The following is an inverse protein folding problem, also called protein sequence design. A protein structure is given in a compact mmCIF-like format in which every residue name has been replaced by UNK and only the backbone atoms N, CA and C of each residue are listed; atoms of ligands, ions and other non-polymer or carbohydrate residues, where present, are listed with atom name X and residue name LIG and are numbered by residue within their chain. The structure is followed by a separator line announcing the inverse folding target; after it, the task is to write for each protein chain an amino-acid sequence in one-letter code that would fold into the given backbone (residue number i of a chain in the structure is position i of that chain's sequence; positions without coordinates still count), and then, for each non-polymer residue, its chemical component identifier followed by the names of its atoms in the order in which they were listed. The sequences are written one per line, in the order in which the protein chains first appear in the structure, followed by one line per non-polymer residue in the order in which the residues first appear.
data_IF_075288221140
#
_entry.id   IF_075288221140
#
_cell.length_a   1.000
_cell.length_b   1.000
_cell.length_c   1.000
_cell.angle_alpha   90.00
_cell.angle_beta   90.00
_cell.angle_gamma   90.00
#
_symmetry.space_group_name_H-M   'P 1'
#
loop_
_entity.id
_entity.type
_entity.pdbx_description
1 polymer ?
#
# COMPACT_ATOMS: atom_id res chain seq x y z
N UNK A 1 9.45 8.13 22.85
CA UNK A 1 9.24 9.87 23.06
C UNK A 1 7.63 10.23 22.59
N UNK A 2 7.23 10.82 23.62
CA UNK A 2 5.90 11.74 23.54
C UNK A 2 6.22 12.54 22.91
N UNK A 3 5.23 13.57 22.22
CA UNK A 3 4.94 14.86 21.47
C UNK A 3 5.51 15.93 22.24
N UNK A 4 5.61 15.86 24.26
CA UNK A 4 5.66 16.98 25.00
C UNK A 4 7.14 16.65 25.43
N UNK A 5 7.59 15.51 25.40
CA UNK A 5 9.12 15.17 25.30
C UNK A 5 9.93 16.33 24.20
N UNK A 6 9.26 15.65 22.85
CA UNK A 6 9.62 16.18 21.74
C UNK A 6 10.10 17.89 21.98
N UNK A 7 8.78 18.18 22.42
CA UNK A 7 8.81 19.82 22.33
C UNK A 7 10.01 20.69 23.35
N UNK A 8 10.36 19.87 23.82
CA UNK A 8 11.11 20.41 25.02
C UNK A 8 12.91 20.15 24.62
N UNK A 9 12.77 19.23 23.50
CA UNK A 9 14.36 19.05 23.15
C UNK A 9 14.92 20.69 22.11
N UNK A 10 15.77 20.86 22.22
CA UNK A 10 16.60 21.99 21.68
C UNK A 10 16.66 21.98 19.75
N UNK A 11 17.22 22.58 19.42
CA UNK A 11 17.67 22.34 17.75
C UNK A 11 18.25 21.45 16.92
N UNK A 12 19.63 20.80 18.30
CA UNK A 12 20.58 20.20 17.63
C UNK A 12 19.74 18.63 17.98
N UNK A 13 19.09 18.40 19.26
CA UNK A 13 18.28 17.38 19.45
C UNK A 13 17.80 16.76 18.79
N UNK A 14 16.50 17.95 18.50
CA UNK A 14 15.56 17.87 17.12
C UNK A 14 16.29 16.83 15.98
N UNK A 15 16.80 17.65 15.56
CA UNK A 15 17.63 17.14 14.03
C UNK A 15 18.35 16.18 14.10
N UNK A 16 18.92 15.51 15.67
CA UNK A 16 19.58 14.28 15.55
C UNK A 16 18.51 13.58 16.02
N UNK A 17 17.35 13.68 16.55
CA UNK A 17 16.21 12.72 16.36
C UNK A 17 15.67 12.52 14.99
N UNK A 18 15.07 13.54 14.08
CA UNK A 18 14.21 13.92 12.87
C UNK A 18 15.42 12.87 12.17
N UNK A 19 16.53 12.55 12.23
CA UNK A 19 17.76 11.82 11.45
C UNK A 19 17.97 10.01 11.86
N UNK A 20 16.98 10.02 13.27
CA UNK A 20 16.97 8.95 13.69
C UNK A 20 16.18 7.89 13.29
N UNK A 21 16.51 6.31 13.43
CA UNK A 21 14.96 5.56 13.45
C UNK A 21 14.11 5.16 13.99
N UNK A 22 13.62 6.08 14.76
CA UNK A 22 12.60 6.30 16.01
C UNK A 22 11.82 7.27 15.17
N UNK A 23 12.32 8.12 14.50
CA UNK A 23 11.57 9.12 13.74
C UNK A 23 10.52 8.92 13.30
N UNK A 24 10.32 7.89 12.51
CA UNK A 24 9.09 6.75 11.58
C UNK A 24 8.17 6.74 12.94
N UNK A 25 8.56 5.91 13.31
CA UNK A 25 7.19 5.12 14.45
C UNK A 25 7.12 6.41 15.15
N UNK A 26 7.89 7.39 15.77
CA UNK A 26 7.27 8.58 16.18
C UNK A 26 5.90 9.34 15.89
N UNK A 27 6.28 9.40 14.25
CA UNK A 27 5.67 10.25 13.52
C UNK A 27 3.94 10.08 13.90
N UNK A 28 4.12 8.03 12.83
CA UNK A 28 3.09 7.65 12.82
C UNK A 28 2.23 7.58 14.13
N UNK A 29 2.62 7.53 15.40
CA UNK A 29 2.28 7.55 16.33
C UNK A 29 1.69 8.79 17.07
N UNK A 30 1.72 9.51 16.49
CA UNK A 30 0.68 10.75 16.21
C UNK A 30 -0.27 11.35 15.83
N UNK A 31 -0.80 10.24 15.08
CA UNK A 31 -1.57 10.67 14.02
C UNK A 31 -2.99 9.80 14.82
N UNK A 32 -4.14 10.57 14.73
CA UNK A 32 -5.37 10.01 14.98
C UNK A 32 -6.04 9.07 14.14
N UNK A 33 -6.70 7.70 14.71
CA UNK A 33 -7.20 6.69 13.81
C UNK A 33 -8.15 7.38 12.80
N UNK A 34 -9.23 8.38 12.74
CA UNK A 34 -9.88 9.45 12.06
C UNK A 34 -8.64 10.15 11.07
N UNK A 35 -7.48 10.22 10.87
CA UNK A 35 -6.35 10.71 10.40
C UNK A 35 -5.59 8.96 9.32
N UNK A 36 -6.02 8.29 9.75
CA UNK A 36 -5.92 6.64 8.78
C UNK A 36 -6.86 6.01 8.12
N UNK A 37 -6.62 5.36 7.12
CA UNK A 37 -7.13 4.65 5.84
C UNK A 37 -6.28 3.46 5.91
N UNK A 38 -7.25 2.16 6.62
CA UNK A 38 -6.33 1.13 6.67
C UNK A 38 -4.85 1.04 7.16
N UNK A 39 -4.49 2.14 8.25
CA UNK A 39 -3.20 2.23 8.83
C UNK A 39 -2.54 2.95 7.96
N UNK A 40 -2.72 3.42 6.80
CA UNK A 40 -1.98 4.82 6.11
C UNK A 40 -2.66 5.93 6.28
N UNK A 41 -1.20 6.51 6.07
CA UNK A 41 -1.63 8.42 6.81
C UNK A 41 -2.41 9.12 5.69
N UNK A 42 -3.67 9.70 5.44
CA UNK A 42 -3.94 10.73 5.09
C UNK A 42 -3.15 12.10 5.09
N UNK A 43 -3.33 12.35 3.15
CA UNK A 43 -2.52 13.96 3.54
C UNK A 43 -3.00 15.21 4.36
N UNK A 44 -3.84 15.02 5.20
CA UNK A 44 -4.65 16.32 6.18
C UNK A 44 -3.92 16.05 7.66
N UNK A 45 -3.82 14.72 7.91
CA UNK A 45 -3.01 14.34 9.16
C UNK A 45 -1.71 14.74 9.12
N UNK A 46 -1.04 13.99 7.85
CA UNK A 46 0.23 14.28 7.48
C UNK A 46 0.83 15.86 7.82
N UNK A 47 -0.43 16.90 7.19
CA UNK A 47 -0.43 18.09 7.12
C UNK A 47 -0.49 18.68 8.65
N UNK A 48 -1.38 18.59 9.33
CA UNK A 48 -1.08 18.79 11.01
C UNK A 48 0.12 18.19 11.77
N UNK A 49 0.30 16.84 11.52
CA UNK A 49 1.83 16.42 12.22
C UNK A 49 2.75 17.21 11.79
N UNK A 50 2.97 17.77 10.34
CA UNK A 50 3.93 18.58 9.46
C UNK A 50 3.96 19.23 10.29
N UNK A 51 3.00 19.98 10.65
CA UNK A 51 3.07 21.97 11.32
C UNK A 51 3.54 21.70 12.80
N UNK A 52 2.88 20.53 13.30
CA UNK A 52 3.30 19.96 14.79
C UNK A 52 4.72 19.92 14.98
N UNK A 53 5.62 19.26 14.32
CA UNK A 53 6.69 18.86 13.89
C UNK A 53 7.99 19.72 13.78
N UNK A 54 7.53 20.15 12.24
CA UNK A 54 8.59 20.68 11.80
C UNK A 54 8.18 22.34 11.56
N UNK A 55 7.32 22.72 11.87
CA UNK A 55 7.06 23.84 11.80
C UNK A 55 5.76 24.16 11.21
N UNK A 56 5.59 25.82 10.90
CA UNK A 56 4.36 26.37 10.13
C UNK A 56 4.75 26.02 8.64
N UNK A 57 3.46 25.79 8.19
CA UNK A 57 3.51 25.61 6.74
C UNK A 57 3.44 27.28 6.00
N UNK A 58 4.27 27.57 5.07
CA UNK A 58 4.15 29.32 4.90
C UNK A 58 4.06 29.23 3.25
N UNK A 59 4.15 28.05 2.94
CA UNK A 59 3.16 28.13 1.32
C UNK A 59 3.04 26.39 1.06
N UNK A 60 2.09 26.50 0.34
CA UNK A 60 1.65 25.56 -0.29
C UNK A 60 0.69 25.01 -1.15
N UNK A 61 1.05 24.75 -2.23
CA UNK A 61 0.30 24.62 -3.68
C UNK A 61 0.57 23.55 -4.68
N UNK A 62 -0.42 23.61 -5.56
CA UNK A 62 0.45 22.77 -6.86
C UNK A 62 1.42 23.79 -7.54
N UNK A 63 2.32 23.00 -8.24
CA UNK A 63 2.93 24.22 -9.28
C UNK A 63 3.12 24.09 -10.68
N UNK A 64 2.61 22.78 -10.76
CA UNK A 64 2.31 22.25 -11.92
C UNK A 64 1.19 21.28 -11.94
N UNK A 65 0.76 21.73 -13.29
CA UNK A 65 -1.21 20.92 -13.78
C UNK A 65 -1.01 20.71 -15.12
N UNK A 66 -1.00 19.57 -15.48
CA UNK A 66 -1.18 18.32 -16.85
C UNK A 66 -2.06 17.81 -16.93
N UNK A 67 -3.64 18.93 -17.11
CA UNK A 67 -4.80 17.76 -17.26
C UNK A 67 -4.24 16.88 -18.50
N UNK A 68 -5.90 16.34 -18.83
CA UNK A 68 -6.10 15.52 -20.14
C UNK A 68 -6.51 16.49 -20.77
N UNK A 69 -5.18 16.48 -22.01
CA UNK A 69 -5.95 17.33 -23.26
C UNK A 69 -7.21 16.57 -23.99
N UNK A 70 -7.89 16.75 -24.71
CA UNK A 70 -9.32 16.12 -25.13
C UNK A 70 -10.40 15.40 -23.71
N UNK A 71 -11.05 14.76 -25.01
CA UNK A 71 -12.20 13.99 -24.04
C UNK A 71 -11.75 12.54 -23.12
N UNK A 72 -10.33 12.35 -23.20
CA UNK A 72 -10.14 11.09 -22.15
C UNK A 72 -10.15 11.74 -20.48
N UNK A 73 -11.21 10.60 -20.11
CA UNK A 73 -11.39 10.92 -18.88
C UNK A 73 -10.64 10.38 -17.53
N UNK A 74 -10.58 10.59 -16.94
CA UNK A 74 -10.19 9.93 -15.77
C UNK A 74 -8.25 10.25 -15.27
N UNK A 75 -7.53 11.19 -16.16
CA UNK A 75 -6.30 11.08 -15.75
C UNK A 75 -5.84 13.10 -15.43
N UNK A 76 -4.47 12.43 -15.02
CA UNK A 76 -4.27 13.82 -14.47
C UNK A 76 -2.87 13.72 -13.99
N UNK A 77 -2.11 14.49 -14.42
CA UNK A 77 -0.66 14.64 -13.33
C UNK A 77 -0.64 16.35 -12.51
N UNK A 78 -0.15 15.91 -11.43
CA UNK A 78 0.03 17.44 -10.92
C UNK A 78 1.72 17.37 -10.14
N UNK A 79 2.53 18.43 -9.70
CA UNK A 79 3.36 18.57 -9.18
C UNK A 79 2.69 19.77 -8.11
N UNK A 80 3.23 19.52 -6.75
CA UNK A 80 2.67 20.18 -5.58
C UNK A 80 4.17 20.48 -5.01
N UNK A 81 3.91 21.75 -4.00
CA UNK A 81 5.58 22.36 -3.85
C UNK A 81 4.84 22.59 -2.06
N UNK A 82 5.25 22.56 -1.09
CA UNK A 82 4.99 22.90 0.45
C UNK A 82 6.38 23.46 0.93
N UNK A 83 6.32 24.66 1.75
CA UNK A 83 7.40 25.08 2.38
C UNK A 83 6.91 25.17 4.13
N UNK A 84 7.98 24.93 5.02
CA UNK A 84 7.82 25.21 5.96
C UNK A 84 8.65 25.77 6.86
N UNK A 85 8.55 26.53 7.22
CA UNK A 85 9.59 27.44 8.57
C UNK A 85 9.85 26.57 9.78
N UNK A 86 11.18 26.07 9.27
CA UNK A 86 11.30 25.42 10.60
C UNK A 86 11.60 25.85 11.91
N UNK A 87 11.45 24.60 12.90
CA UNK A 87 12.10 25.33 14.41
C UNK A 87 13.23 25.41 14.59
N UNK A 88 14.38 25.78 13.53
CA UNK A 88 15.50 26.64 13.51
C UNK A 88 15.56 28.10 12.79
N UNK A 89 14.15 28.34 12.33
CA UNK A 89 14.22 29.53 11.61
C UNK A 89 14.29 29.19 10.00
N UNK A 90 14.91 28.35 9.56
CA UNK A 90 15.30 27.93 8.34
C UNK A 90 13.99 27.74 7.72
N UNK A 91 13.71 28.21 6.17
CA UNK A 91 12.47 27.78 5.88
C UNK A 91 13.52 26.99 4.61
N UNK A 92 12.53 25.30 4.42
CA UNK A 92 12.55 24.28 3.99
C UNK A 92 11.35 24.21 2.65
N UNK A 93 11.89 23.95 1.72
CA UNK A 93 10.93 23.22 0.79
C UNK A 93 11.04 21.73 -0.01
N UNK A 94 10.19 21.09 0.60
CA UNK A 94 9.68 19.87 -0.38
C UNK A 94 8.54 20.20 -1.42
N UNK A 95 8.69 19.12 -2.51
CA UNK A 95 7.98 18.48 -3.60
C UNK A 95 8.07 17.49 -3.89
N UNK A 96 7.11 16.85 -4.42
CA UNK A 96 6.55 15.68 -5.55
C UNK A 96 5.61 16.13 -6.46
N UNK A 97 5.27 14.82 -7.40
CA UNK A 97 4.70 14.59 -8.36
C UNK A 97 3.98 13.64 -8.11
N UNK A 98 2.50 13.43 -8.62
CA UNK A 98 1.58 12.58 -8.65
C UNK A 98 0.75 12.74 -9.47
N UNK A 99 0.43 11.15 -10.45
CA UNK A 99 -0.44 10.73 -11.30
C UNK A 99 -1.55 10.48 -11.30
N UNK A 100 -2.31 10.41 -12.06
CA UNK A 100 -3.97 9.40 -11.76
C UNK A 100 -4.10 9.01 -13.03
N UNK A 101 -4.38 8.13 -13.01
CA UNK A 101 -5.19 7.39 -14.09
C UNK A 101 -6.43 6.37 -14.01
N UNK A 102 -7.48 6.34 -14.75
CA UNK A 102 -8.11 5.71 -14.61
C UNK A 102 -8.97 5.57 -16.16
N UNK A 103 -9.14 4.52 -16.67
CA UNK A 103 -9.84 4.12 -18.03
C UNK A 103 -10.85 3.41 -17.92
N UNK A 104 -11.67 2.95 -16.62
CA UNK A 104 -12.44 2.14 -16.65
C UNK A 104 -12.59 0.73 -16.31
N UNK A 105 -11.43 -0.05 -17.32
CA UNK A 105 -10.96 -1.09 -16.79
C UNK A 105 -9.80 -1.44 -16.20
N UNK A 106 -8.28 -0.58 -16.25
CA UNK A 106 -7.48 0.13 -14.87
C UNK A 106 -6.90 0.98 -14.62
N UNK A 107 -6.76 1.37 -13.68
CA UNK A 107 -6.14 2.25 -12.90
C UNK A 107 -5.76 2.37 -11.82
N UNK A 108 -5.33 3.65 -11.10
CA UNK A 108 -4.45 3.83 -9.84
C UNK A 108 -5.30 4.49 -9.14
N UNK A 109 -6.19 4.72 -9.75
CA UNK A 109 -7.72 5.70 -8.59
C UNK A 109 -9.03 4.90 -8.76
N UNK A 110 -9.54 4.65 -7.60
CA UNK A 110 -11.21 3.94 -7.62
C UNK A 110 -11.97 4.83 -8.92
N UNK A 111 -12.91 4.41 -9.01
CA UNK A 111 -13.96 4.28 -10.47
C UNK A 111 -14.76 5.66 -9.54
N UNK A 112 -14.83 5.62 -8.64
CA UNK A 112 -16.20 6.89 -7.62
C UNK A 112 -14.94 8.28 -7.52
N UNK A 113 -13.03 8.27 -8.06
CA UNK A 113 -12.55 9.13 -8.50
C UNK A 113 -11.88 9.58 -9.77
N UNK A 114 -13.18 8.95 -10.84
CA UNK A 114 -12.33 9.87 -12.04
C UNK A 114 -12.81 11.02 -12.59
N UNK A 115 -14.12 11.25 -12.18
CA UNK A 115 -14.61 12.64 -12.35
C UNK A 115 -13.17 13.54 -11.26
N UNK A 116 -13.11 13.39 -10.73
CA UNK A 116 -12.05 13.97 -9.29
C UNK A 116 -10.46 13.81 -9.72
N UNK A 117 -10.68 13.58 -10.79
CA UNK A 117 -8.73 13.08 -11.43
C UNK A 117 -7.43 14.15 -11.09
N UNK A 118 -8.24 15.34 -10.97
CA UNK A 118 -6.99 16.57 -10.87
C UNK A 118 -6.78 16.63 -9.53
N UNK A 119 -8.10 16.70 -8.77
CA UNK A 119 -8.25 16.82 -7.40
C UNK A 119 -7.12 15.56 -6.68
N UNK A 120 -7.26 14.92 -6.93
CA UNK A 120 -6.73 13.42 -6.62
C UNK A 120 -5.39 13.42 -6.75
N UNK A 121 -4.75 13.77 -7.87
CA UNK A 121 -3.34 13.94 -8.21
C UNK A 121 -3.00 15.07 -7.47
N UNK A 122 -3.43 16.07 -7.06
CA UNK A 122 -2.97 17.25 -6.52
C UNK A 122 -3.30 16.75 -4.68
N UNK A 123 -3.93 16.26 -4.14
CA UNK A 123 -3.93 15.65 -2.94
C UNK A 123 -2.68 14.61 -2.65
N UNK A 124 -2.87 13.75 -3.82
CA UNK A 124 -1.96 12.54 -4.22
C UNK A 124 -0.18 12.80 -3.88
N UNK A 125 -0.29 14.54 -4.85
CA UNK A 125 1.13 15.08 -4.81
C UNK A 125 1.63 15.57 -3.65
N UNK A 126 0.65 16.63 -2.74
CA UNK A 126 0.93 16.89 -1.81
C UNK A 126 0.89 16.00 -0.31
N UNK A 127 0.22 14.65 -0.33
CA UNK A 127 0.92 13.74 0.52
C UNK A 127 1.90 13.11 0.25
N UNK A 128 2.51 13.01 -0.76
CA UNK A 128 3.87 12.65 -1.17
C UNK A 128 4.87 13.86 -1.07
N UNK A 129 4.63 14.42 -0.69
CA UNK A 129 5.58 16.22 -0.83
C UNK A 129 5.86 16.03 1.10
N UNK A 130 4.40 15.93 1.66
CA UNK A 130 4.58 15.89 3.49
C UNK A 130 5.26 14.98 3.95
N UNK A 131 5.08 13.13 3.10
CA UNK A 131 5.83 11.96 3.47
C UNK A 131 7.38 12.37 3.43
N UNK A 132 8.28 12.87 2.37
CA UNK A 132 9.63 13.48 1.57
C UNK A 132 9.83 14.33 3.00
N UNK A 133 9.17 15.44 3.45
CA UNK A 133 9.08 16.35 4.34
C UNK A 133 9.59 15.43 5.95
N UNK A 134 8.65 14.44 6.46
CA UNK A 134 8.31 13.71 7.34
C UNK A 134 9.26 12.65 7.32
N UNK A 135 9.58 12.57 6.47
CA UNK A 135 10.64 11.01 5.79
C UNK A 135 10.02 9.32 5.85
N UNK A 136 8.64 9.97 6.13
CA UNK A 136 7.95 8.64 6.51
C UNK A 136 8.11 7.25 5.28
N UNK A 137 8.39 6.00 5.45
CA UNK A 137 8.54 5.01 4.63
C UNK A 137 7.73 4.49 4.22
N UNK A 138 6.02 4.81 4.23
CA UNK A 138 4.79 4.36 4.30
C UNK A 138 3.88 5.11 3.48
N UNK A 139 3.35 4.80 2.15
CA UNK A 139 2.22 5.62 0.89
C UNK A 139 1.54 6.27 1.73
N UNK A 140 0.77 7.14 1.82
CA UNK A 140 -0.17 7.90 1.82
C UNK A 140 -1.47 7.17 1.30
N UNK A 141 -2.82 7.33 1.95
CA UNK A 141 -4.03 6.66 2.18
C UNK A 141 -4.06 6.75 0.80
N UNK A 142 -4.31 7.98 -0.17
CA UNK A 142 -4.44 8.50 -1.11
C UNK A 142 -3.84 7.54 -2.30
N UNK A 143 -2.23 7.24 -1.91
CA UNK A 143 -1.87 6.74 -3.00
C UNK A 143 -2.47 5.09 -3.53
N UNK A 144 -2.74 4.35 -2.19
CA UNK A 144 -3.39 3.12 -2.49
C UNK A 144 -4.96 3.16 -3.10
N UNK A 145 -4.54 1.98 -3.95
CA UNK A 145 -6.01 1.53 -4.75
C UNK A 145 -6.22 0.39 -4.62
N UNK A 146 -7.20 0.09 -4.42
CA UNK A 146 -7.77 -1.72 -4.95
C UNK A 146 -7.32 -2.22 -5.75
N UNK A 147 -7.18 -1.33 -7.58
CA UNK A 147 -7.58 -1.37 -8.28
C UNK A 147 -5.40 -1.81 -8.78
N UNK A 148 -4.89 -1.46 -7.62
CA UNK A 148 -3.39 -1.45 -7.55
C UNK A 148 -3.26 -2.37 -6.70
N UNK A 149 -3.68 -4.02 -7.23
CA UNK A 149 -3.38 -5.14 -6.14
C UNK A 149 -1.97 -5.76 -7.14
N UNK A 150 -0.60 -4.88 -6.96
CA UNK A 150 0.69 -5.46 -7.55
C UNK A 150 0.74 -5.56 -6.20
N UNK A 151 0.89 -6.95 -5.43
CA UNK A 151 1.60 -7.15 -3.96
C UNK A 151 2.67 -7.05 -3.83
N UNK A 152 3.35 -5.72 -3.52
CA UNK A 152 4.70 -6.06 -3.31
C UNK A 152 4.64 -5.97 -1.91
N UNK A 153 5.50 -6.77 -1.02
CA UNK A 153 5.06 -7.32 -0.05
C UNK A 153 5.24 -6.38 1.34
N UNK A 154 4.08 -6.56 2.54
CA UNK A 154 4.05 -5.91 3.37
C UNK A 154 2.59 -6.22 4.37
N UNK A 155 3.02 -7.29 5.45
CA UNK A 155 1.85 -7.27 6.43
C UNK A 155 0.43 -7.94 6.02
N UNK A 156 0.36 -9.45 5.90
CA UNK A 156 -0.96 -9.95 5.76
C UNK A 156 -1.40 -10.10 6.86
N UNK A 157 -2.44 -9.22 6.63
CA UNK A 157 -3.53 -9.25 7.75
C UNK A 157 -3.98 -10.80 8.16
N UNK A 158 -4.64 -11.17 9.64
CA UNK A 158 -5.28 -12.47 10.08
C UNK A 158 -6.30 -13.04 8.97
N UNK A 159 -6.95 -11.70 8.80
CA UNK A 159 -8.37 -11.71 7.89
C UNK A 159 -7.77 -12.06 6.36
N UNK A 160 -6.93 -11.71 6.20
CA UNK A 160 -6.50 -11.83 4.75
C UNK A 160 -5.87 -13.36 4.69
N UNK A 161 -5.72 -14.25 5.50
CA UNK A 161 -5.06 -15.70 5.36
C UNK A 161 -6.29 -16.77 5.43
N UNK A 162 -6.17 -17.81 4.69
CA UNK A 162 -6.68 -18.52 3.97
C UNK A 162 -8.20 -19.06 4.80
N UNK A 163 -9.01 -19.35 4.42
CA UNK A 163 -9.92 -20.20 5.37
C UNK A 163 -9.79 -21.15 5.35
N UNK A 164 -10.24 -22.31 6.41
CA UNK A 164 -10.17 -24.09 6.69
C UNK A 164 -11.46 -24.26 5.81
N UNK A 165 -12.67 -23.46 5.07
CA UNK A 165 -13.48 -24.00 4.09
C UNK A 165 -12.45 -24.14 2.73
N UNK A 166 -11.74 -22.79 2.23
CA UNK A 166 -10.78 -22.89 0.92
C UNK A 166 -9.61 -24.01 1.25
N UNK A 167 -9.26 -24.15 2.71
CA UNK A 167 -8.07 -25.61 2.55
C UNK A 167 -8.92 -26.85 1.83
N UNK A 168 -10.27 -27.04 3.02
CA UNK A 168 -11.04 -28.68 2.71
C UNK A 168 -11.14 -28.43 1.25
N UNK A 169 -11.52 -27.32 0.81
CA UNK A 169 -11.96 -27.48 -0.76
C UNK A 169 -10.60 -27.84 -2.01
N UNK A 170 -10.07 -26.90 -1.76
CA UNK A 170 -8.46 -27.00 -2.30
C UNK A 170 -7.69 -28.76 -2.61
N UNK A 171 -7.59 -29.18 -0.59
CA UNK A 171 -7.85 -30.52 -0.82
C UNK A 171 -8.65 -31.49 -1.34
N UNK A 172 -9.82 -31.49 -1.45
CA UNK A 172 -10.74 -32.31 -2.21
C UNK A 172 -10.64 -32.02 -3.68
N UNK A 173 -10.53 -31.22 -4.34
CA UNK A 173 -9.61 -30.85 -5.99
C UNK A 173 -8.19 -31.83 -6.28
N UNK A 174 -7.32 -31.03 -5.68
CA UNK A 174 -6.04 -31.91 -5.31
C UNK A 174 -6.29 -33.59 -5.62
N UNK A 175 -7.36 -34.00 -4.42
CA UNK A 175 -7.38 -35.64 -4.64
C UNK A 175 -7.97 -36.11 -5.66
N UNK A 176 -8.96 -35.09 -6.46
CA UNK A 176 -9.73 -35.76 -7.80
C UNK A 176 -8.60 -35.79 -8.88
N UNK A 177 -7.67 -35.02 -8.64
CA UNK A 177 -7.28 -34.90 -9.84
C UNK A 177 -5.78 -35.13 -9.19
N UNK A 178 -5.30 -35.87 -8.32
CA UNK A 178 -3.83 -36.51 -8.04
C UNK A 178 -2.54 -35.58 -8.15
N UNK A 179 -2.77 -34.16 -7.69
CA UNK A 179 -1.97 -33.22 -7.44
C UNK A 179 -1.67 -33.46 -5.72
N UNK A 180 -0.22 -33.45 -5.70
CA UNK A 180 0.24 -33.18 -4.05
C UNK A 180 -0.02 -31.43 -3.95
N UNK A 181 -0.85 -31.32 -2.73
CA UNK A 181 -1.39 -29.98 -1.89
C UNK A 181 0.21 -29.08 -1.88
N UNK A 182 0.90 -29.57 -1.39
CA UNK A 182 1.74 -28.77 -1.22
C UNK A 182 3.49 -28.49 -1.92
N UNK A 183 3.26 -29.17 -3.36
CA UNK A 183 4.29 -29.52 -4.39
C UNK A 183 3.10 -28.07 -5.40
N UNK A 184 2.09 -27.82 -5.38
CA UNK A 184 1.19 -27.38 -6.23
C UNK A 184 1.15 -25.91 -5.45
N UNK A 185 1.29 -25.83 -4.25
CA UNK A 185 1.19 -24.24 -3.61
C UNK A 185 2.56 -23.55 -3.74
N UNK A 186 3.72 -24.47 -3.89
CA UNK A 186 5.26 -24.37 -3.79
C UNK A 186 6.01 -24.13 -5.34
N UNK A 187 4.24 -24.19 -6.08
CA UNK A 187 5.23 -24.42 -7.72
C UNK A 187 5.49 -22.78 -8.44
N UNK A 188 4.95 -21.78 -7.89
CA UNK A 188 5.18 -20.74 -8.23
C UNK A 188 6.15 -19.22 -7.30
N UNK A 189 7.25 -20.40 -7.05
CA UNK A 189 8.25 -19.34 -6.57
C UNK A 189 8.51 -19.01 -5.20
N UNK A 190 7.01 -18.80 -4.64
CA UNK A 190 6.84 -18.43 -2.99
C UNK A 190 7.24 -19.89 -2.56
N UNK A 191 8.17 -20.29 -1.59
CA UNK A 191 7.97 -21.60 -0.90
C UNK A 191 7.09 -21.42 0.88
N UNK A 192 6.29 -22.32 0.73
CA UNK A 192 5.45 -22.35 2.16
C UNK A 192 5.49 -23.55 2.82
N UNK A 193 6.02 -23.54 4.31
CA UNK A 193 6.10 -24.72 5.30
C UNK A 193 4.87 -24.97 5.47
N UNK A 194 3.95 -24.26 5.31
CA UNK A 194 2.23 -24.35 5.92
C UNK A 194 1.28 -24.01 4.63
N UNK A 195 -0.30 -24.61 4.54
CA UNK A 195 -1.10 -23.95 4.27
C UNK A 195 -1.75 -22.79 4.62
N UNK A 196 -1.70 -22.68 5.96
CA UNK A 196 -2.00 -21.32 6.72
C UNK A 196 -1.49 -20.28 6.49
N UNK A 197 -0.50 -20.02 5.48
CA UNK A 197 -0.04 -18.72 5.58
C UNK A 197 -0.27 -18.47 4.28
N UNK A 198 -1.25 -18.84 3.47
CA UNK A 198 -1.16 -18.36 2.11
C UNK A 198 -2.54 -17.70 3.05
N UNK A 199 -2.56 -16.65 1.67
CA UNK A 199 -3.81 -15.59 1.46
C UNK A 199 -4.73 -16.17 0.72
N UNK A 200 -6.15 -15.69 1.55
CA UNK A 200 -7.23 -15.73 0.69
C UNK A 200 -7.36 -16.07 -1.29
N UNK A 201 -6.12 -14.72 -1.22
CA UNK A 201 -6.31 -14.24 -2.57
C UNK A 201 -5.57 -15.98 -3.57
N UNK A 202 -4.42 -15.53 -2.64
CA UNK A 202 -3.85 -16.66 -3.59
C UNK A 202 -4.35 -18.42 -3.18
N UNK A 203 -5.02 -18.73 -2.39
CA UNK A 203 -5.59 -20.05 -2.20
C UNK A 203 -7.07 -19.91 -3.25
N UNK A 204 -7.70 -18.82 -3.78
CA UNK A 204 -8.56 -18.59 -4.93
C UNK A 204 -7.87 -18.66 -6.17
N UNK A 205 -6.83 -18.36 -6.49
CA UNK A 205 -6.33 -18.40 -7.66
C UNK A 205 -6.10 -20.18 -7.97
N UNK A 206 -4.89 -20.79 -6.75
CA UNK A 206 -4.97 -21.73 -7.17
C UNK A 206 -5.95 -23.05 -7.46
N UNK A 207 -7.15 -22.39 -6.85
CA UNK A 207 -8.38 -22.87 -6.88
C UNK A 207 -9.40 -23.02 -8.14
N UNK A 208 -9.22 -21.88 -9.13
CA UNK A 208 -9.22 -21.35 -10.19
C UNK A 208 -8.66 -22.30 -11.26
N UNK A 209 -7.32 -22.72 -10.94
CA UNK A 209 -6.52 -23.57 -12.05
C UNK A 209 -6.97 -25.07 -11.37
N UNK A 210 -6.90 -25.18 -10.57
CA UNK A 210 -7.69 -26.51 -10.42
C UNK A 210 -9.06 -27.15 -10.78
N UNK A 211 -10.15 -26.09 -11.19
CA UNK A 211 -11.19 -26.13 -11.57
C UNK A 211 -10.90 -26.00 -12.92
N UNK A 212 -10.24 -25.04 -13.60
CA UNK A 212 -9.66 -25.38 -15.15
C UNK A 212 -9.50 -26.54 -15.75
N UNK A 213 -8.62 -26.89 -14.38
CA UNK A 213 -7.30 -28.21 -14.71
C UNK A 213 -8.98 -29.12 -14.62
N UNK A 214 -9.83 -29.49 -14.24
CA UNK A 214 -10.79 -30.31 -13.71
C UNK A 214 -11.83 -30.36 -14.65
N UNK A 215 -11.91 -29.38 -15.52
CA UNK A 215 -12.46 -29.32 -16.63
C UNK A 215 -11.35 -29.20 -18.65
N UNK A 216 -10.35 -30.17 -17.84
CA UNK A 216 -9.50 -30.24 -19.05
C UNK A 216 -9.23 -28.91 -20.16
N UNK A 217 -9.29 -27.87 -19.39
CA UNK A 217 -9.07 -26.57 -19.87
C UNK A 217 -7.57 -25.94 -19.81
N UNK A 218 -6.68 -26.93 -19.07
CA UNK A 218 -5.55 -26.61 -18.85
C UNK A 218 -5.42 -27.64 -18.04
N UNK A 219 -3.73 -28.02 -18.60
CA UNK A 219 -2.90 -28.97 -17.95
C UNK A 219 -1.95 -28.93 -17.04
N UNK A 220 -2.29 -29.85 -16.07
CA UNK A 220 -1.77 -29.92 -14.47
C UNK A 220 -0.02 -30.29 -14.71
N UNK A 221 1.17 -29.13 -14.31
CA UNK A 221 2.45 -29.97 -14.29
C UNK A 221 2.88 -31.20 -13.76
N UNK A 222 3.87 -32.01 -14.57
CA UNK A 222 3.40 -33.13 -14.02
C UNK A 222 4.44 -33.27 -12.81
N UNK A 223 5.16 -32.47 -12.43
CA UNK A 223 6.27 -32.24 -11.13
C UNK A 223 5.31 -31.77 -9.84
N UNK A 224 3.86 -31.67 -9.93
CA UNK A 224 3.42 -31.49 -8.95
C UNK A 224 2.27 -32.81 -8.51
N UNK A 225 2.37 -33.88 -9.70
CA UNK A 225 1.46 -34.90 -9.47
C UNK A 225 2.30 -35.76 -8.25
N UNK A 226 0.52 -36.71 -7.59
CA UNK A 226 0.81 -37.44 -7.17
C UNK A 226 0.62 -37.42 -5.58
N UNK A 227 -0.96 -37.28 -5.14
CA UNK A 227 -1.37 -36.44 -4.11
C UNK A 227 -0.93 -37.42 -2.73
N UNK A 228 -0.74 -36.95 -1.33
CA UNK A 228 -0.49 -37.43 0.24
C UNK A 228 -1.33 -37.07 0.55
N UNK A 229 -2.08 -38.18 1.34
CA UNK A 229 -2.96 -38.01 2.01
C UNK A 229 -2.66 -37.06 3.64
N UNK A 230 -1.46 -37.26 3.74
CA UNK A 230 -0.77 -36.62 5.31
C UNK A 230 -0.04 -35.46 4.70
N UNK A 231 -0.53 -34.49 4.02
CA UNK A 231 -0.07 -33.10 3.81
C UNK A 231 0.25 -31.98 4.67
N UNK A 232 -0.67 -32.34 5.48
CA UNK A 232 -1.28 -31.38 6.71
C UNK A 232 -0.48 -31.61 7.82
N UNK A 233 0.39 -33.19 7.91
CA UNK A 233 0.77 -33.38 9.12
C UNK A 233 1.86 -32.60 9.85
#
# INVERSE_FOLDING_TARGET
MTFEEFAELDNEQKRAFYLSLEWHPFVISLLDETELNEGYPKADGLRRVGELLLGDIIDSKPTEVFPVNGNGLGRATVSYSITFRWWDGSERTYADVADVFNDGQSGNIDDNFIVFALATASTRAEGRALRKALKLKVCTAEEISDKIKVKVGGNVSVDDLITENQIKFMNTKCKRLNVDVMRLVNSNGERYDRIEKLTKKQASTIIEMLNSASRQESEIPQEVLGYQENWRS
#
